data_IF_023382830029
#
_entry.id   IF_023382830029
#
_cell.length_a   1.000
_cell.length_b   1.000
_cell.length_c   1.000
_cell.angle_alpha   90.00
_cell.angle_beta   90.00
_cell.angle_gamma   90.00
#
_symmetry.space_group_name_H-M   'P 1'
#
loop_
_entity.id
_entity.type
_entity.pdbx_description
1 polymer ?
#
# COMPACT_ATOMS: atom_id res chain seq x y z
N UNK A 1 -28.36 24.20 0.21
CA UNK A 1 -26.80 23.76 0.16
C UNK A 1 -27.36 22.72 -0.31
N UNK A 2 -27.01 21.94 -1.77
CA UNK A 2 -27.32 20.25 -1.74
C UNK A 2 -26.58 19.39 -0.64
N UNK A 3 -27.63 18.82 -0.73
CA UNK A 3 -27.18 17.49 0.68
C UNK A 3 -26.37 17.04 0.35
N UNK A 4 -25.06 16.74 1.08
CA UNK A 4 -23.71 16.22 1.11
C UNK A 4 -24.52 15.05 0.86
N UNK A 5 -24.09 14.17 0.20
CA UNK A 5 -24.46 12.45 0.03
C UNK A 5 -23.35 11.88 0.95
N UNK A 6 -24.38 11.32 1.96
CA UNK A 6 -23.81 10.34 2.48
C UNK A 6 -23.48 8.74 1.99
N UNK A 7 -22.39 8.45 2.22
CA UNK A 7 -21.78 6.81 1.77
C UNK A 7 -21.55 6.52 2.82
N UNK A 8 -21.37 4.72 2.94
CA UNK A 8 -21.11 3.87 3.09
C UNK A 8 -19.70 3.23 2.58
N UNK A 9 -18.37 3.19 3.39
CA UNK A 9 -17.02 3.41 3.03
C UNK A 9 -16.25 2.05 4.10
N UNK A 10 -15.99 1.08 3.12
CA UNK A 10 -15.40 -0.22 3.91
C UNK A 10 -13.87 -0.47 3.00
N UNK A 11 -12.56 -0.55 4.14
CA UNK A 11 -11.27 -1.35 3.61
C UNK A 11 -11.41 -2.27 4.60
N UNK A 12 -11.39 -3.55 3.51
CA UNK A 12 -10.97 -5.31 3.69
C UNK A 12 -9.83 -5.31 3.18
N UNK A 13 -8.83 -5.57 4.64
CA UNK A 13 -7.54 -6.16 4.78
C UNK A 13 -7.74 -7.46 5.11
N UNK A 14 -6.40 -8.21 5.28
CA UNK A 14 -6.07 -9.39 5.43
C UNK A 14 -7.22 -9.68 6.77
N UNK A 15 -6.63 -8.96 7.91
CA UNK A 15 -7.32 -9.22 8.89
C UNK A 15 -8.32 -8.61 9.64
N UNK A 16 -8.56 -7.50 8.98
CA UNK A 16 -9.63 -5.98 10.00
C UNK A 16 -10.37 -6.17 8.73
N UNK A 17 -11.46 -5.61 8.75
CA UNK A 17 -12.30 -4.82 8.02
C UNK A 17 -12.65 -3.41 8.72
N UNK A 18 -12.55 -2.29 8.35
CA UNK A 18 -12.92 -1.20 8.71
C UNK A 18 -14.56 -0.94 8.09
N UNK A 19 -15.15 -0.09 8.54
CA UNK A 19 -16.52 0.28 8.07
C UNK A 19 -16.71 1.95 8.87
N UNK A 20 -16.82 2.77 7.70
CA UNK A 20 -16.95 4.07 8.07
C UNK A 20 -18.41 4.75 7.34
N UNK A 21 -18.71 5.46 7.74
CA UNK A 21 -19.39 7.17 7.04
C UNK A 21 -18.64 8.32 6.29
N UNK A 22 -19.02 8.69 5.19
CA UNK A 22 -18.64 9.59 4.64
C UNK A 22 -19.62 10.75 3.96
N UNK A 23 -19.47 12.12 4.20
CA UNK A 23 -20.45 13.31 3.89
C UNK A 23 -19.90 13.75 2.87
N UNK A 24 -20.15 13.73 1.61
CA UNK A 24 -19.01 13.85 0.38
C UNK A 24 -18.07 13.09 0.05
N UNK A 25 -17.56 13.92 0.17
CA UNK A 25 -16.03 13.48 0.34
C UNK A 25 -15.19 13.01 1.17
N UNK A 26 -15.71 13.88 2.19
CA UNK A 26 -15.44 13.89 3.55
C UNK A 26 -15.68 12.58 4.49
N UNK A 27 -14.49 11.99 5.01
CA UNK A 27 -14.39 10.61 6.21
C UNK A 27 -15.21 11.52 7.42
N UNK A 28 -16.29 10.63 8.29
CA UNK A 28 -16.74 10.91 9.24
C UNK A 28 -16.15 10.36 10.53
N UNK A 29 -14.97 10.19 11.03
CA UNK A 29 -13.82 9.73 11.33
C UNK A 29 -15.18 8.64 12.91
N UNK A 30 -15.77 9.32 13.68
CA UNK A 30 -16.66 9.27 14.73
C UNK A 30 -17.30 7.87 14.24
N UNK A 31 -17.60 8.01 13.06
CA UNK A 31 -18.20 6.29 12.28
C UNK A 31 -17.71 5.10 12.05
N UNK A 32 -15.95 5.23 12.16
CA UNK A 32 -15.00 4.46 12.08
C UNK A 32 -15.47 3.06 13.10
N UNK A 33 -16.07 1.85 12.53
CA UNK A 33 -15.54 0.67 13.57
C UNK A 33 -14.57 -0.28 12.60
N UNK A 34 -14.22 -0.75 13.39
CA UNK A 34 -13.20 -2.56 12.70
C UNK A 34 -14.01 -3.04 13.76
N UNK A 35 -13.78 -4.54 12.54
CA UNK A 35 -14.51 -5.83 12.90
C UNK A 35 -13.15 -6.64 11.97
N UNK A 36 -12.90 -8.17 12.86
CA UNK A 36 -12.40 -9.08 12.85
C UNK A 36 -12.83 -9.99 11.99
N UNK A 37 -11.74 -10.45 10.64
CA UNK A 37 -12.38 -11.08 9.58
C UNK A 37 -13.13 -12.18 9.73
N UNK A 38 -12.12 -13.13 10.97
CA UNK A 38 -12.31 -14.57 11.32
C UNK A 38 -13.90 -14.33 12.08
N UNK A 39 -14.35 -13.40 12.12
CA UNK A 39 -15.56 -13.73 13.18
C UNK A 39 -17.09 -13.64 12.41
N UNK A 40 -16.08 -13.19 11.43
CA UNK A 40 -17.51 -13.13 10.00
C UNK A 40 -17.42 -13.99 8.87
N UNK A 41 -18.57 -14.49 8.06
CA UNK A 41 -18.58 -15.13 7.14
C UNK A 41 -18.79 -14.44 5.66
N UNK A 42 -18.47 -13.29 5.19
CA UNK A 42 -19.16 -12.66 4.46
C UNK A 42 -19.15 -11.00 4.90
N UNK A 43 -18.80 -9.80 4.06
CA UNK A 43 -19.45 -8.39 4.06
C UNK A 43 -20.59 -8.41 4.57
N UNK A 44 -21.55 -8.85 4.20
CA UNK A 44 -23.16 -9.08 4.57
C UNK A 44 -23.33 -8.95 6.34
N UNK A 45 -22.52 -9.96 6.85
CA UNK A 45 -22.55 -9.86 8.32
C UNK A 45 -21.92 -8.66 8.76
N UNK A 46 -20.43 -8.42 8.35
CA UNK A 46 -19.70 -7.05 9.16
C UNK A 46 -20.77 -5.73 8.47
N UNK A 47 -21.64 -6.05 7.54
CA UNK A 47 -22.64 -4.32 8.04
C UNK A 47 -23.77 -4.32 8.44
N UNK A 48 -24.08 -6.25 8.78
CA UNK A 48 -25.08 -6.15 9.82
C UNK A 48 -25.10 -5.59 11.06
N UNK A 49 -23.54 -5.71 11.40
CA UNK A 49 -22.78 -5.86 12.73
C UNK A 49 -22.53 -4.17 12.89
N UNK A 50 -22.28 -3.51 11.89
CA UNK A 50 -22.08 -2.23 11.47
C UNK A 50 -23.38 -1.36 12.11
N UNK A 51 -24.52 -2.01 11.29
CA UNK A 51 -25.70 -1.27 11.65
C UNK A 51 -26.15 -1.26 12.87
N UNK A 52 -25.87 -2.65 13.51
CA UNK A 52 -26.54 -2.83 14.85
C UNK A 52 -25.91 -2.01 15.71
N UNK A 53 -24.91 -1.43 15.30
CA UNK A 53 -23.74 -0.15 16.44
C UNK A 53 -24.26 1.09 16.25
N UNK A 54 -24.14 1.29 14.66
CA UNK A 54 -24.80 2.89 13.89
C UNK A 54 -25.73 2.85 13.90
N UNK A 55 -26.65 2.28 13.99
CA UNK A 55 -28.16 2.53 13.45
C UNK A 55 -28.49 2.16 12.01
N UNK A 56 -29.29 2.19 11.51
CA UNK A 56 -29.85 2.26 10.37
C UNK A 56 -28.94 2.89 9.32
N UNK A 57 -28.28 2.23 8.47
CA UNK A 57 -27.66 2.90 6.99
C UNK A 57 -28.21 3.21 6.17
N UNK A 58 -28.66 4.88 5.70
CA UNK A 58 -29.03 4.97 4.53
C UNK A 58 -27.90 6.06 3.72
N UNK A 59 -27.85 5.54 2.70
CA UNK A 59 -26.69 5.87 2.09
C UNK A 59 -27.16 6.19 0.67
N UNK A 60 -26.56 6.73 -0.18
CA UNK A 60 -26.60 7.00 -1.85
C UNK A 60 -26.02 6.13 -2.39
N UNK A 61 -24.38 5.54 -1.51
CA UNK A 61 -23.33 4.80 -2.10
C UNK A 61 -22.80 4.40 -1.47
N UNK A 62 -21.71 3.42 -2.07
CA UNK A 62 -20.84 2.56 -1.44
C UNK A 62 -19.70 2.06 -1.74
N UNK A 63 -18.97 1.83 -1.41
CA UNK A 63 -17.41 1.93 -1.46
C UNK A 63 -16.52 0.97 -1.34
N UNK A 64 -15.72 -0.34 -1.51
CA UNK A 64 -15.63 -1.12 -1.13
C UNK A 64 -13.86 -1.24 -2.01
N UNK A 65 -12.88 -1.36 -0.53
CA UNK A 65 -11.92 -1.80 -1.25
C UNK A 65 -11.36 -3.18 -0.80
N UNK A 66 -10.20 -3.83 -1.11
CA UNK A 66 -9.96 -4.76 -0.90
C UNK A 66 -8.53 -5.17 -0.95
N UNK A 67 -8.11 -5.61 -0.35
CA UNK A 67 -6.25 -6.55 -0.43
C UNK A 67 -6.48 -8.05 -1.63
N UNK A 68 -6.81 -7.16 -2.58
CA UNK A 68 -6.35 -8.31 -3.74
C UNK A 68 -6.65 -7.75 -5.30
N UNK A 69 -6.96 -8.66 -6.05
CA UNK A 69 -7.38 -8.21 -7.22
C UNK A 69 -8.55 -7.67 -7.70
N UNK A 70 -9.06 -6.98 -8.38
CA UNK A 70 -10.17 -6.17 -8.67
C UNK A 70 -10.40 -6.09 -10.46
N UNK A 71 -11.02 -7.08 -10.64
CA UNK A 71 -11.42 -7.06 -12.38
C UNK A 71 -12.61 -6.96 -12.70
N UNK A 72 -13.46 -5.94 -13.37
CA UNK A 72 -14.89 -6.11 -13.94
C UNK A 72 -15.93 -5.83 -12.91
N UNK A 73 -15.55 -5.23 -11.87
CA UNK A 73 -16.47 -5.24 -10.63
C UNK A 73 -16.65 -6.19 -9.48
N UNK A 74 -15.87 -7.26 -9.98
CA UNK A 74 -15.14 -8.38 -9.13
C UNK A 74 -14.06 -8.69 -8.46
N UNK A 75 -13.74 -9.05 -7.52
CA UNK A 75 -12.52 -8.98 -6.73
C UNK A 75 -12.77 -9.93 -5.80
N UNK A 76 -11.57 -10.74 -5.44
CA UNK A 76 -11.43 -12.32 -4.42
C UNK A 76 -10.57 -11.79 -3.47
N UNK A 77 -10.59 -11.67 -2.10
CA UNK A 77 -9.41 -11.59 -1.45
C UNK A 77 -8.52 -12.39 -1.04
N UNK A 78 -7.04 -12.36 -0.97
CA UNK A 78 -5.95 -13.38 -1.29
C UNK A 78 -5.86 -14.31 -0.40
N UNK A 79 -6.41 -13.51 1.38
CA UNK A 79 -6.18 -14.63 2.61
C UNK A 79 -8.00 -14.80 3.36
N UNK A 80 -8.98 -14.90 2.58
CA UNK A 80 -10.39 -14.94 3.18
C UNK A 80 -10.80 -15.48 1.97
N UNK A 81 -11.81 -16.62 2.05
CA UNK A 81 -12.65 -17.38 1.21
C UNK A 81 -13.87 -15.95 1.05
N UNK A 82 -13.34 -14.72 0.72
CA UNK A 82 -14.74 -13.99 0.05
C UNK A 82 -14.71 -13.59 -1.44
N UNK A 83 -15.41 -13.75 -2.39
CA UNK A 83 -15.56 -13.26 -3.18
C UNK A 83 -17.02 -11.93 -3.15
N UNK A 84 -16.12 -10.62 -3.62
CA UNK A 84 -17.17 -9.33 -3.77
C UNK A 84 -17.30 -9.10 -5.28
N UNK A 85 -18.69 -8.79 -5.33
CA UNK A 85 -19.03 -7.74 -6.45
C UNK A 85 -19.88 -6.41 -6.63
N UNK A 86 -19.70 -5.31 -6.80
CA UNK A 86 -20.29 -4.32 -6.91
C UNK A 86 -22.15 -4.37 -6.92
N UNK A 87 -22.85 -5.36 -7.53
CA UNK A 87 -24.03 -5.35 -7.44
C UNK A 87 -24.29 -6.20 -6.21
N UNK A 88 -23.84 -6.77 -5.41
CA UNK A 88 -23.91 -7.52 -4.12
C UNK A 88 -23.73 -6.30 -3.33
N UNK A 89 -22.63 -5.72 -3.18
CA UNK A 89 -22.28 -4.23 -2.05
C UNK A 89 -23.38 -3.08 -2.52
N UNK A 90 -23.66 -2.88 -3.66
CA UNK A 90 -25.16 -2.42 -3.74
C UNK A 90 -26.21 -2.83 -3.00
N UNK A 91 -26.99 -4.00 -3.36
CA UNK A 91 -28.13 -4.72 -2.63
C UNK A 91 -27.76 -4.36 -1.03
N UNK A 92 -26.09 -4.99 -0.41
CA UNK A 92 -26.10 -5.07 1.13
C UNK A 92 -26.36 -3.56 1.58
N UNK A 93 -25.44 -2.80 0.88
CA UNK A 93 -25.49 -1.55 1.51
C UNK A 93 -27.04 -0.64 1.22
N UNK A 94 -28.04 -1.04 0.27
CA UNK A 94 -29.26 -0.59 -0.21
C UNK A 94 -29.01 0.95 -0.65
N UNK A 95 -27.70 0.99 -1.58
CA UNK A 95 -27.07 2.06 -2.50
C UNK A 95 -27.61 1.97 -3.64
N UNK A 96 -27.46 3.11 -4.38
CA UNK A 96 -28.16 3.27 -5.50
C UNK A 96 -26.52 3.35 -6.72
N UNK A 97 -25.63 3.45 -5.65
CA UNK A 97 -23.99 3.52 -6.16
C UNK A 97 -23.26 2.79 -5.89
N UNK A 98 -22.70 2.01 -6.30
CA UNK A 98 -21.77 0.84 -5.94
C UNK A 98 -20.26 1.19 -6.72
N UNK A 99 -19.23 0.70 -5.55
CA UNK A 99 -17.76 0.37 -6.29
C UNK A 99 -17.14 -0.45 -5.35
N UNK A 100 -16.41 -1.12 -6.42
CA UNK A 100 -15.14 -1.98 -5.54
C UNK A 100 -13.69 -1.82 -6.23
N UNK A 101 -12.84 -1.31 -5.42
CA UNK A 101 -11.55 -1.43 -6.10
C UNK A 101 -10.39 -2.21 -5.54
N UNK A 102 -8.96 -2.28 -5.44
CA UNK A 102 -8.04 -2.76 -5.24
C UNK A 102 -7.89 -1.60 -3.65
N UNK A 103 -7.17 -1.93 -2.55
CA UNK A 103 -6.29 -1.33 -1.34
C UNK A 103 -5.66 -0.52 -1.97
N UNK A 104 -4.54 -0.75 -3.07
CA UNK A 104 -3.72 0.66 -3.46
C UNK A 104 -4.41 1.54 -3.63
N UNK A 105 -5.33 1.32 -4.76
CA UNK A 105 -6.08 2.39 -5.50
C UNK A 105 -6.90 3.43 -4.61
N UNK A 106 -7.51 2.92 -3.60
CA UNK A 106 -7.98 3.50 -2.47
C UNK A 106 -6.77 4.57 -2.18
N UNK A 107 -6.00 4.13 -1.23
CA UNK A 107 -4.69 4.89 -1.46
C UNK A 107 -4.53 5.82 -2.08
N UNK A 108 -4.18 5.80 -3.70
CA UNK A 108 -3.95 6.36 -4.33
C UNK A 108 -4.78 7.47 -4.66
N UNK A 109 -6.65 6.97 -4.54
CA UNK A 109 -7.34 8.49 -4.44
C UNK A 109 -7.49 9.14 -3.68
N UNK A 110 -6.77 8.70 -2.20
CA UNK A 110 -6.76 9.39 -0.93
C UNK A 110 -5.12 10.43 -0.80
N UNK A 111 -4.70 9.73 -1.51
CA UNK A 111 -3.13 10.92 -1.18
C UNK A 111 -3.10 12.10 -1.33
N UNK A 112 -3.57 12.57 -2.29
CA UNK A 112 -3.23 14.12 -2.24
C UNK A 112 -4.17 15.07 -1.08
N UNK A 113 -5.37 14.40 -0.15
CA UNK A 113 -5.94 15.14 0.38
C UNK A 113 -5.77 14.60 2.19
N UNK A 114 -4.30 14.05 2.10
CA UNK A 114 -3.95 14.13 3.39
C UNK A 114 -3.21 14.91 4.16
N UNK A 115 -3.62 15.11 5.48
CA UNK A 115 -3.01 16.05 5.84
C UNK A 115 -1.15 16.03 6.19
N UNK A 116 -0.58 17.23 6.45
CA UNK A 116 0.97 17.46 6.57
C UNK A 116 1.12 16.09 7.76
N UNK A 117 0.31 16.15 8.57
CA UNK A 117 0.89 15.62 9.76
C UNK A 117 0.66 14.42 9.50
N UNK A 118 0.20 13.41 8.59
CA UNK A 118 0.02 12.13 8.37
C UNK A 118 1.09 11.58 7.70
N UNK A 119 1.99 12.77 6.97
CA UNK A 119 3.24 12.16 6.21
C UNK A 119 4.54 12.31 7.06
N UNK A 120 5.40 11.39 7.22
CA UNK A 120 6.63 11.69 7.52
C UNK A 120 7.58 11.52 6.06
N UNK A 121 8.27 12.53 6.36
CA UNK A 121 9.77 12.69 5.35
C UNK A 121 10.77 11.61 5.07
N UNK A 122 10.40 11.38 4.34
CA UNK A 122 12.01 9.72 4.03
C UNK A 122 12.84 10.93 3.22
N UNK A 123 12.67 11.31 2.44
CA UNK A 123 13.86 12.24 0.70
C UNK A 123 12.86 13.16 0.35
N UNK A 124 14.30 14.25 1.06
CA UNK A 124 13.32 15.83 0.89
C UNK A 124 13.81 15.65 -1.00
N UNK A 125 12.79 16.62 -1.51
CA UNK A 125 12.81 17.32 -2.85
C UNK A 125 13.05 18.68 -3.16
N UNK A 126 13.49 18.84 -4.37
CA UNK A 126 13.79 20.78 -4.50
C UNK A 126 12.80 20.69 -6.21
N UNK A 127 12.17 20.33 -6.43
CA UNK A 127 11.34 20.18 -7.81
C UNK A 127 9.57 19.52 -7.25
N UNK A 128 9.54 19.45 -6.09
CA UNK A 128 7.77 19.19 -6.15
C UNK A 128 6.65 19.74 -6.38
N UNK A 129 5.91 19.61 -7.42
CA UNK A 129 4.91 20.15 -8.20
C UNK A 129 3.49 19.71 -7.47
N UNK A 130 3.02 20.90 -6.98
CA UNK A 130 0.79 20.45 -7.01
C UNK A 130 0.44 20.06 -8.57
N UNK A 131 -0.77 19.05 -8.63
CA UNK A 131 -1.21 18.86 -9.48
C UNK A 131 -0.63 17.57 -10.22
N UNK A 132 0.99 17.41 -9.70
CA UNK A 132 1.80 16.57 -10.39
C UNK A 132 1.18 15.18 -10.33
N UNK A 133 1.89 14.24 -11.39
CA UNK A 133 1.72 12.82 -10.89
C UNK A 133 2.19 12.29 -9.75
N UNK A 134 1.45 11.44 -9.28
CA UNK A 134 1.59 10.77 -7.81
C UNK A 134 2.01 9.28 -7.70
N UNK A 135 2.83 8.39 -6.76
CA UNK A 135 3.24 7.54 -7.40
C UNK A 135 2.96 6.50 -5.39
N UNK A 136 2.21 5.68 -5.34
CA UNK A 136 2.18 5.18 -3.90
C UNK A 136 2.29 3.79 -3.89
N UNK A 137 3.28 3.47 -3.59
CA UNK A 137 4.32 2.17 -3.30
C UNK A 137 3.71 1.53 -1.90
N UNK A 138 3.23 0.46 -2.09
CA UNK A 138 2.85 -0.61 -0.86
C UNK A 138 3.85 -1.51 -0.83
N UNK A 139 4.69 -1.54 0.75
CA UNK A 139 5.28 -2.44 1.34
C UNK A 139 4.50 -3.14 2.65
N UNK A 140 4.03 -4.40 2.77
CA UNK A 140 3.22 -4.96 3.42
C UNK A 140 3.18 -6.47 3.96
N UNK A 141 2.67 -7.51 3.51
CA UNK A 141 2.51 -8.45 3.41
C UNK A 141 3.24 -8.86 2.06
N UNK A 142 2.61 -8.34 1.31
CA UNK A 142 3.28 -8.07 -0.08
C UNK A 142 3.87 -6.63 -0.63
N UNK A 143 4.03 -6.66 -2.02
CA UNK A 143 4.40 -4.92 -2.60
C UNK A 143 3.41 -4.92 -3.77
N UNK A 144 3.16 -3.99 -3.80
CA UNK A 144 2.73 -3.18 -4.97
C UNK A 144 2.70 -1.69 -5.24
N UNK A 145 2.65 -1.09 -6.27
CA UNK A 145 2.78 0.55 -6.82
C UNK A 145 1.36 0.35 -7.63
N UNK A 146 1.08 2.27 -7.23
CA UNK A 146 0.05 2.50 -8.34
C UNK A 146 0.20 3.43 -8.68
N UNK A 147 0.08 4.73 -9.84
CA UNK A 147 0.54 5.70 -10.06
C UNK A 147 -0.60 6.74 -9.96
N UNK A 148 -0.63 7.90 -9.57
CA UNK A 148 -2.19 8.27 -9.49
C UNK A 148 -1.62 9.69 -10.62
N UNK A 149 -2.77 9.71 -11.62
CA UNK A 149 -2.87 10.81 -12.11
C UNK A 149 -4.13 12.09 -11.85
N UNK A 150 -3.27 13.18 -11.60
CA UNK A 150 -4.39 14.44 -11.52
C UNK A 150 -5.06 14.60 -12.64
N UNK A 151 -6.23 14.71 -13.24
CA UNK A 151 -6.87 15.27 -13.91
C UNK A 151 -7.71 16.37 -13.73
N UNK A 152 -7.23 17.30 -13.12
CA UNK A 152 -8.31 18.37 -12.55
C UNK A 152 -9.10 18.66 -11.48
N UNK A 153 -10.27 17.96 -11.63
CA UNK A 153 -11.33 17.52 -10.85
C UNK A 153 -11.72 16.37 -10.03
N UNK A 154 -10.69 15.02 -11.45
CA UNK A 154 -10.89 14.01 -10.73
C UNK A 154 -9.25 13.41 -10.95
N UNK A 155 -9.28 11.72 -10.18
CA UNK A 155 -8.11 11.23 -10.00
C UNK A 155 -8.50 10.42 -11.11
N UNK A 156 -7.26 9.60 -11.72
CA UNK A 156 -7.39 7.96 -12.47
C UNK A 156 -5.78 7.31 -11.37
N UNK A 157 -6.61 6.65 -11.19
CA UNK A 157 -5.83 5.59 -10.37
C UNK A 157 -5.29 3.86 -10.98
N UNK A 158 -4.81 3.91 -12.15
CA UNK A 158 -5.03 2.17 -12.39
C UNK A 158 -4.54 1.09 -11.55
N UNK A 159 -4.76 -0.01 -11.94
CA UNK A 159 -4.57 -1.32 -10.92
C UNK A 159 -3.43 -1.39 -11.76
N UNK A 160 -2.35 -2.20 -10.70
CA UNK A 160 -1.00 -2.55 -11.56
C UNK A 160 -0.76 -3.44 -10.21
N UNK A 161 0.12 -4.76 -10.72
CA UNK A 161 0.77 -6.01 -9.70
C UNK A 161 2.20 -5.93 -10.13
N UNK A 162 2.54 -4.45 -9.61
CA UNK A 162 4.08 -4.69 -9.99
C UNK A 162 5.16 -4.97 -9.32
N UNK A 163 4.71 -5.84 -8.36
CA UNK A 163 5.34 -6.55 -7.19
C UNK A 163 5.51 -8.05 -7.50
N UNK A 164 4.84 -8.32 -8.83
CA UNK A 164 5.49 -9.63 -10.01
C UNK A 164 6.25 -9.48 -10.72
N UNK A 165 7.15 -8.26 -10.73
CA UNK A 165 7.99 -7.55 -11.79
C UNK A 165 9.45 -8.30 -11.07
N UNK A 166 10.10 -8.87 -12.08
CA UNK A 166 11.41 -9.22 -11.71
C UNK A 166 12.52 -8.34 -10.33
N UNK A 167 13.06 -8.95 -10.02
CA UNK A 167 13.86 -8.37 -8.64
C UNK A 167 14.95 -8.04 -9.64
N UNK A 168 15.41 -6.81 -9.19
CA UNK A 168 16.62 -5.68 -10.01
C UNK A 168 18.01 -6.59 -9.79
N UNK A 169 18.35 -6.60 -10.49
CA UNK A 169 20.37 -7.30 -10.13
C UNK A 169 20.84 -6.21 -10.01
N UNK A 170 22.00 -5.75 -9.36
CA UNK A 170 22.74 -4.71 -9.59
C UNK A 170 24.12 -5.64 -8.90
N UNK A 171 24.44 -6.60 -8.13
CA UNK A 171 26.15 -6.94 -7.80
C UNK A 171 25.46 -8.17 -7.83
N UNK A 172 26.40 -9.08 -7.98
CA UNK A 172 26.92 -10.78 -7.99
C UNK A 172 25.73 -10.98 -6.77
N UNK A 173 25.97 -10.24 -5.56
CA UNK A 173 25.17 -10.61 -4.33
C UNK A 173 23.09 -10.88 -4.87
N UNK A 174 22.93 -9.54 -5.67
CA UNK A 174 21.98 -9.89 -5.95
C UNK A 174 21.28 -11.01 -6.73
N UNK A 175 22.23 -11.04 -7.59
CA UNK A 175 22.79 -12.17 -8.75
C UNK A 175 21.85 -13.77 -7.75
N UNK A 176 23.02 -13.97 -6.54
CA UNK A 176 22.58 -14.95 -5.49
C UNK A 176 21.79 -14.73 -5.07
N UNK A 177 20.92 -13.81 -4.25
CA UNK A 177 19.65 -13.79 -3.56
C UNK A 177 18.64 -14.21 -4.87
N UNK A 178 19.03 -13.47 -5.99
CA UNK A 178 17.18 -14.08 -7.09
C UNK A 178 17.65 -15.25 -7.33
N UNK A 179 18.97 -16.11 -7.47
CA UNK A 179 18.88 -17.38 -7.61
C UNK A 179 18.40 -18.46 -6.18
N UNK A 180 18.37 -17.80 -5.28
CA UNK A 180 18.26 -18.31 -3.90
C UNK A 180 16.49 -18.41 -3.98
N UNK A 181 15.55 -17.18 -4.40
CA UNK A 181 14.28 -16.49 -4.42
C UNK A 181 13.48 -17.82 -5.76
N UNK A 182 14.21 -17.66 -7.06
CA UNK A 182 14.11 -18.62 -7.93
C UNK A 182 13.69 -19.99 -7.91
N UNK A 183 14.79 -20.86 -7.11
CA UNK A 183 14.44 -21.81 -6.40
C UNK A 183 13.63 -22.26 -5.50
N UNK A 184 13.35 -21.26 -4.36
CA UNK A 184 11.53 -21.24 -4.16
C UNK A 184 10.73 -21.04 -4.38
N UNK A 185 10.81 -20.41 -5.67
CA UNK A 185 9.39 -19.85 -5.79
C UNK A 185 8.79 -19.64 -7.38
N UNK A 186 10.28 -20.70 -8.45
CA UNK A 186 10.10 -20.77 -9.50
C UNK A 186 10.57 -19.70 -10.68
N UNK A 187 10.17 -18.30 -9.85
CA UNK A 187 10.29 -16.91 -10.45
C UNK A 187 10.76 -16.02 -9.17
N UNK A 188 12.00 -14.53 -9.43
CA UNK A 188 12.11 -13.90 -8.50
C UNK A 188 11.36 -12.75 -8.50
N UNK A 189 10.61 -12.86 -7.99
CA UNK A 189 9.75 -11.63 -8.05
C UNK A 189 9.98 -10.51 -7.07
N UNK A 190 9.81 -8.82 -7.74
CA UNK A 190 10.08 -8.07 -6.28
C UNK A 190 9.46 -8.27 -5.30
N UNK A 191 8.05 -8.87 -4.97
CA UNK A 191 7.50 -8.87 -3.42
C UNK A 191 8.08 -9.89 -3.20
N UNK A 192 8.96 -10.44 -3.27
CA UNK A 192 9.85 -12.28 -2.77
C UNK A 192 10.61 -11.81 -1.88
N UNK A 193 11.06 -10.79 -2.37
CA UNK A 193 12.22 -9.59 -1.29
C UNK A 193 11.46 -8.53 -0.78
N UNK A 194 10.61 -7.48 -1.06
CA UNK A 194 10.12 -6.37 -0.80
C UNK A 194 9.04 -7.13 -0.03
N UNK A 195 8.86 -7.69 1.22
CA UNK A 195 7.64 -7.97 2.15
C UNK A 195 8.03 -8.22 3.13
N UNK A 196 7.47 -8.26 4.33
CA UNK A 196 7.53 -8.95 5.68
C UNK A 196 8.20 -10.24 5.56
N UNK A 197 7.38 -11.00 4.70
CA UNK A 197 8.27 -12.20 4.41
C UNK A 197 9.62 -12.42 3.34
N UNK A 198 9.51 -11.61 2.66
CA UNK A 198 10.71 -11.28 1.68
C UNK A 198 12.17 -10.92 2.96
N UNK A 199 11.55 -9.74 3.92
CA UNK A 199 12.86 -9.67 4.94
C UNK A 199 13.47 -11.33 5.10
N UNK A 200 12.47 -11.73 6.01
CA UNK A 200 12.89 -13.02 6.53
C UNK A 200 13.39 -14.15 5.51
N UNK A 201 12.96 -14.36 4.31
CA UNK A 201 14.05 -14.61 3.60
C UNK A 201 15.16 -14.02 2.90
N UNK A 202 15.52 -13.02 2.83
CA UNK A 202 16.85 -12.13 2.98
C UNK A 202 17.50 -12.65 4.07
N UNK A 203 17.24 -12.57 5.37
CA UNK A 203 17.79 -12.63 6.68
C UNK A 203 18.31 -14.32 6.21
N UNK A 204 17.19 -15.44 6.05
CA UNK A 204 17.40 -16.59 5.87
C UNK A 204 18.42 -17.41 4.72
N UNK A 205 18.43 -16.54 3.51
CA UNK A 205 19.91 -16.38 2.34
C UNK A 205 20.80 -16.25 3.22
N UNK A 206 21.21 -15.26 3.33
CA UNK A 206 22.38 -14.06 4.72
C UNK A 206 22.83 -15.78 5.32
N UNK A 207 22.13 -16.36 6.12
CA UNK A 207 22.70 -17.75 7.19
C UNK A 207 22.95 -18.96 6.18
N UNK A 208 21.92 -19.18 4.99
CA UNK A 208 22.28 -19.88 4.49
C UNK A 208 23.92 -20.20 3.55
N UNK A 209 24.04 -18.67 3.20
CA UNK A 209 25.60 -18.22 2.31
C UNK A 209 26.84 -18.67 3.40
N UNK A 210 26.08 -18.30 5.05
CA UNK A 210 27.05 -18.52 6.14
C UNK A 210 27.39 -20.20 6.76
N UNK A 211 26.91 -20.74 5.96
CA UNK A 211 26.32 -22.39 6.84
C UNK A 211 25.66 -22.42 8.04
N UNK A 212 25.28 -21.31 8.41
CA UNK A 212 24.22 -21.47 9.35
C UNK A 212 22.53 -20.54 9.43
N UNK A 213 22.00 -21.63 8.63
CA UNK A 213 20.70 -21.22 8.48
C UNK A 213 19.85 -21.29 9.57
N UNK A 214 19.26 -19.70 9.36
CA UNK A 214 18.17 -19.62 10.78
C UNK A 214 17.38 -18.78 10.06
N UNK A 215 16.07 -18.70 10.62
CA UNK A 215 14.81 -18.29 10.39
C UNK A 215 14.26 -17.69 11.74
N UNK A 216 14.03 -15.77 11.45
CA UNK A 216 13.74 -15.35 12.39
C UNK A 216 12.63 -14.04 11.79
N UNK A 217 11.40 -13.96 12.16
CA UNK A 217 10.28 -12.83 12.15
C UNK A 217 10.89 -11.29 11.88
N UNK A 218 10.00 -11.23 10.43
CA UNK A 218 10.60 -9.66 10.39
C UNK A 218 10.99 -8.37 11.51
N UNK A 219 10.04 -8.80 12.14
CA UNK A 219 9.80 -7.62 13.41
C UNK A 219 11.19 -7.87 14.21
N UNK A 220 11.73 -9.19 14.46
CA UNK A 220 12.86 -9.45 15.31
C UNK A 220 13.86 -9.04 14.38
N UNK A 221 13.82 -9.40 13.03
CA UNK A 221 15.23 -9.08 12.48
C UNK A 221 15.15 -7.10 12.41
N UNK A 222 14.31 -6.33 12.00
CA UNK A 222 14.25 -5.17 12.24
C UNK A 222 14.68 -4.71 13.60
N UNK A 223 13.99 -5.38 14.82
CA UNK A 223 14.70 -4.81 15.99
C UNK A 223 15.88 -5.10 16.59
N UNK A 224 16.67 -6.29 15.82
CA UNK A 224 17.78 -6.25 16.13
C UNK A 224 18.86 -5.40 15.27
N UNK A 225 18.13 -5.47 13.73
CA UNK A 225 19.39 -4.64 12.70
C UNK A 225 19.19 -2.96 13.71
N UNK A 226 18.15 -2.30 14.09
CA UNK A 226 17.72 -0.79 14.86
C UNK A 226 18.72 -0.67 16.06
N UNK A 227 18.53 -2.18 16.94
CA UNK A 227 19.37 -1.84 18.04
C UNK A 227 21.07 -2.00 18.05
N UNK A 228 21.48 -2.61 16.98
CA UNK A 228 23.19 -3.30 16.19
C UNK A 228 23.44 -4.26 17.17
N UNK A 229 21.92 -5.42 17.91
CA UNK A 229 22.29 -6.24 18.37
C UNK A 229 22.95 -7.92 17.37
N UNK A 230 22.72 -7.84 16.06
CA UNK A 230 22.79 -8.51 14.96
C UNK A 230 23.58 -8.47 13.57
N UNK A 231 24.71 -8.56 13.64
CA UNK A 231 25.10 -8.15 12.05
C UNK A 231 24.52 -8.76 10.84
N UNK A 232 24.11 -9.61 11.17
CA UNK A 232 23.69 -10.58 9.81
C UNK A 232 21.42 -9.42 9.69
N UNK A 233 20.75 -8.87 11.08
CA UNK A 233 19.98 -8.22 10.78
C UNK A 233 19.98 -7.29 9.88
N UNK A 234 21.21 -6.54 10.41
CA UNK A 234 22.12 -5.13 9.87
C UNK A 234 22.08 -5.57 8.12
N UNK A 235 22.77 -6.65 8.01
CA UNK A 235 23.15 -6.41 6.59
C UNK A 235 21.63 -7.02 5.87
N UNK A 236 21.05 -7.86 6.52
CA UNK A 236 19.73 -8.18 5.94
C UNK A 236 18.51 -6.79 5.69
N UNK A 237 18.59 -5.98 6.25
CA UNK A 237 17.63 -4.44 6.48
C UNK A 237 18.45 -3.92 4.95
N UNK A 238 20.44 -3.92 5.39
CA UNK A 238 20.83 -2.88 4.05
C UNK A 238 20.66 -3.53 2.65
N UNK A 239 20.41 -5.08 2.48
CA UNK A 239 19.96 -5.18 1.37
C UNK A 239 18.80 -5.08 0.65
N UNK A 240 17.62 -5.50 1.62
CA UNK A 240 16.03 -4.93 1.65
C UNK A 240 16.02 -3.84 1.44
N UNK A 241 16.48 -2.80 1.89
CA UNK A 241 16.30 -1.23 1.80
C UNK A 241 16.88 -0.32 0.82
N UNK A 242 18.22 -1.09 0.25
CA UNK A 242 18.75 -0.74 -0.98
C UNK A 242 17.98 -1.46 -2.18
N UNK A 243 17.33 -2.19 -2.33
CA UNK A 243 16.62 -2.99 -3.51
C UNK A 243 15.37 -2.23 -3.34
N UNK A 244 14.74 -1.82 -2.11
CA UNK A 244 13.68 -1.37 -2.28
C UNK A 244 13.41 -0.05 -3.02
N UNK A 245 14.93 0.83 -1.98
CA UNK A 245 15.03 2.33 -2.89
C UNK A 245 15.75 2.53 -4.66
N UNK A 246 16.34 1.11 -5.02
CA UNK A 246 16.29 0.47 -6.34
C UNK A 246 14.93 0.59 -7.01
N UNK A 247 13.92 0.26 -6.32
CA UNK A 247 12.77 -0.88 -7.25
C UNK A 247 11.59 0.86 -7.30
N UNK A 248 12.31 1.84 -6.10
CA UNK A 248 11.25 2.99 -6.03
C UNK A 248 11.86 4.06 -6.98
N UNK A 249 13.21 3.80 -7.25
CA UNK A 249 13.77 4.63 -8.03
C UNK A 249 13.32 4.56 -9.74
N UNK A 250 13.44 3.38 -9.70
CA UNK A 250 12.75 2.85 -11.18
C UNK A 250 11.49 3.09 -11.58
N UNK A 251 10.80 2.98 -10.69
CA UNK A 251 9.32 3.17 -10.68
C UNK A 251 9.05 4.75 -11.03
N UNK A 252 10.06 5.62 -10.32
CA UNK A 252 9.94 6.83 -10.29
C UNK A 252 10.42 7.66 -12.15
N UNK A 253 11.18 6.89 -12.29
CA UNK A 253 11.93 7.14 -13.54
C UNK A 253 11.02 7.13 -14.65
N UNK A 254 9.66 5.90 -14.74
CA UNK A 254 8.88 5.67 -15.29
C UNK A 254 7.45 5.84 -15.61
N UNK A 255 7.04 6.94 -14.28
CA UNK A 255 5.86 7.41 -13.65
C UNK A 255 6.36 9.17 -13.46
N UNK A 256 7.14 9.45 -13.21
CA UNK A 256 8.13 11.01 -13.03
C UNK A 256 6.70 11.19 -12.37
N UNK A 257 6.87 10.87 -10.91
CA UNK A 257 5.87 11.42 -9.98
C UNK A 257 6.59 12.81 -9.36
N UNK A 258 6.29 13.76 -10.13
CA UNK A 258 6.64 15.45 -8.93
C UNK A 258 5.67 15.56 -8.26
N UNK A 259 4.80 15.01 -7.92
CA UNK A 259 3.91 15.18 -6.72
C UNK A 259 3.88 14.46 -5.51
N UNK A 260 5.05 13.58 -5.75
CA UNK A 260 5.84 12.77 -4.47
C UNK A 260 5.36 11.27 -5.13
N UNK A 261 6.31 10.43 -3.55
CA UNK A 261 5.71 9.11 -3.85
C UNK A 261 5.74 9.09 -2.29
N UNK A 262 4.97 7.76 -2.32
CA UNK A 262 3.92 7.72 -0.60
C UNK A 262 4.30 6.06 -0.45
N UNK A 263 4.62 6.49 0.33
CA UNK A 263 5.30 4.60 0.96
C UNK A 263 4.24 4.44 2.04
N UNK A 264 3.15 3.11 1.67
CA UNK A 264 2.53 2.52 2.58
C UNK A 264 2.42 1.54 2.93
N UNK A 265 1.57 0.54 3.97
CA UNK A 265 2.14 -0.90 4.51
C UNK A 265 2.61 -0.99 5.69
N UNK A 266 2.09 -1.87 6.30
CA UNK A 266 2.92 -2.24 7.78
C UNK A 266 4.53 -1.79 7.87
N UNK A 267 5.26 -3.05 7.30
CA UNK A 267 6.50 -2.72 6.55
C UNK A 267 7.23 -1.62 6.39
N UNK A 268 6.41 -0.52 5.40
CA UNK A 268 6.70 0.71 5.70
C UNK A 268 6.75 1.47 6.30
N UNK A 269 5.65 1.98 7.13
CA UNK A 269 5.58 2.44 8.48
C UNK A 269 6.76 1.81 9.46
N UNK A 270 6.92 0.58 9.72
CA UNK A 270 8.01 -0.17 10.38
C UNK A 270 9.16 0.38 10.05
N UNK A 271 9.00 0.53 8.84
CA UNK A 271 10.65 0.75 8.58
C UNK A 271 10.75 2.38 7.96
N UNK A 272 9.85 3.14 7.82
CA UNK A 272 9.97 4.74 8.02
C UNK A 272 11.35 5.78 8.56
N UNK A 273 11.66 5.33 9.62
CA UNK A 273 12.17 6.38 10.36
C UNK A 273 14.01 5.49 10.84
N UNK A 274 13.80 4.39 9.92
CA UNK A 274 15.33 3.64 9.92
C UNK A 274 15.39 3.46 8.18
N UNK A 275 14.85 3.89 7.50
CA UNK A 275 15.27 3.66 5.84
C UNK A 275 16.77 4.58 5.34
N UNK A 276 16.89 5.88 6.00
CA UNK A 276 18.03 7.03 5.89
C UNK A 276 19.29 5.80 6.43
N UNK A 277 19.16 5.24 7.53
CA UNK A 277 19.99 5.34 8.09
C UNK A 277 20.74 3.55 7.35
N UNK A 278 20.03 3.05 6.53
CA UNK A 278 20.07 1.70 5.84
C UNK A 278 20.34 1.19 4.39
N UNK A 279 20.59 3.18 3.86
CA UNK A 279 21.33 3.33 2.25
C UNK A 279 19.71 3.49 1.44
N UNK A 280 18.54 3.72 1.66
CA UNK A 280 17.66 4.04 0.73
C UNK A 280 17.53 4.82 0.14
N UNK A 281 17.76 6.50 0.36
CA UNK A 281 17.97 7.37 -0.38
C UNK A 281 18.95 7.30 -1.09
N UNK A 282 20.07 7.25 -0.65
CA UNK A 282 21.08 6.73 -2.41
C UNK A 282 21.24 5.60 -2.99
N UNK A 283 20.02 4.45 -2.52
CA UNK A 283 19.93 3.64 -3.94
C UNK A 283 18.94 4.29 -4.73
N UNK A 284 17.98 4.55 -3.94
CA UNK A 284 16.83 5.14 -4.60
C UNK A 284 17.47 6.37 -6.14
N UNK A 285 18.47 7.27 -5.46
CA UNK A 285 19.21 8.49 -6.45
C UNK A 285 19.93 7.51 -7.41
N UNK A 286 20.65 6.15 -6.96
CA UNK A 286 21.93 5.56 -7.91
C UNK A 286 21.07 5.56 -9.12
N UNK A 287 21.05 5.97 -10.12
CA UNK A 287 20.27 6.11 -11.83
C UNK A 287 21.28 6.72 -12.57
N UNK A 288 22.84 6.33 -12.66
CA UNK A 288 23.82 7.03 -13.23
C UNK A 288 23.36 8.53 -13.80
N UNK A 289 23.46 8.63 -15.01
CA UNK A 289 23.11 10.40 -15.96
C UNK A 289 21.93 10.75 -15.12
N UNK A 290 21.23 10.21 -15.01
CA UNK A 290 19.74 11.00 -14.10
C UNK A 290 19.84 10.57 -12.58
N UNK A 291 20.44 10.68 -11.98
CA UNK A 291 20.77 10.68 -10.23
C UNK A 291 20.29 12.09 -10.02
N UNK A 292 20.77 13.36 -10.98
CA UNK A 292 20.56 14.26 -10.30
C UNK A 292 19.03 14.93 -10.91
N UNK A 293 18.12 13.88 -11.56
CA UNK A 293 16.76 14.08 -11.93
C UNK A 293 16.07 13.58 -10.50
N UNK A 294 16.81 12.21 -9.92
CA UNK A 294 16.22 12.16 -8.63
C UNK A 294 15.62 13.00 -7.58
N UNK A 295 16.75 13.77 -8.01
CA UNK A 295 16.46 14.77 -6.53
C UNK A 295 14.78 16.04 -6.69
N UNK A 296 14.15 15.64 -7.56
CA UNK A 296 12.97 16.31 -8.02
C UNK A 296 11.90 15.62 -7.29
N UNK A 297 12.05 14.48 -6.54
CA UNK A 297 11.07 13.39 -6.08
C UNK A 297 11.38 13.09 -4.67
N UNK A 298 10.17 14.11 -4.13
CA UNK A 298 10.16 13.45 -2.80
C UNK A 298 9.58 12.06 -2.11
N UNK A 299 9.65 11.98 -0.97
CA UNK A 299 9.08 10.38 -0.64
C UNK A 299 9.11 10.68 0.78
N UNK A 300 7.65 10.17 1.22
CA UNK A 300 7.02 10.65 2.43
C UNK A 300 6.98 8.88 2.50
N UNK A 301 6.32 8.59 3.65
CA UNK A 301 5.68 7.30 4.53
C UNK A 301 4.39 7.56 5.02
N UNK A 302 3.35 7.33 4.96
CA UNK A 302 2.05 7.45 5.04
C UNK A 302 1.70 7.09 6.12
N UNK A 303 1.60 8.05 7.80
CA UNK A 303 1.56 7.70 9.18
C UNK A 303 -0.46 7.96 9.03
N UNK A 304 -1.40 7.25 8.52
CA UNK A 304 -2.48 7.55 8.69
C UNK A 304 -3.45 6.31 8.27
N UNK A 305 -3.64 5.69 9.45
CA UNK A 305 -4.78 4.04 9.32
C UNK A 305 -5.85 4.13 8.28
N UNK A 306 -6.54 5.19 8.02
CA UNK A 306 -7.87 5.90 7.42
C UNK A 306 -7.34 6.24 5.93
N UNK A 307 -6.29 6.35 5.66
CA UNK A 307 -5.99 6.73 4.41
C UNK A 307 -6.63 6.09 2.96
N UNK A 308 -6.89 4.60 3.21
CA UNK A 308 -7.66 3.63 2.45
C UNK A 308 -9.57 4.26 2.32
N UNK A 309 -9.78 4.70 3.13
CA UNK A 309 -11.26 5.19 3.53
C UNK A 309 -11.33 6.29 3.02
N UNK A 310 -10.61 7.49 3.26
CA UNK A 310 -10.27 8.66 2.70
C UNK A 310 -10.79 8.36 1.25
N UNK A 311 -9.70 8.24 0.52
CA UNK A 311 -9.89 7.45 -0.86
C UNK A 311 -10.98 7.16 -1.90
N UNK A 312 -11.94 5.59 -1.14
CA UNK A 312 -12.99 5.36 -0.72
C UNK A 312 -14.06 6.37 -1.02
N UNK A 313 -13.85 7.32 0.01
CA UNK A 313 -15.11 8.68 0.13
C UNK A 313 -14.48 9.52 -1.19
N UNK A 314 -13.55 9.94 -1.31
CA UNK A 314 -12.80 10.52 -2.82
C UNK A 314 -13.34 9.89 -4.24
N UNK A 315 -13.19 8.54 -4.15
CA UNK A 315 -13.51 7.79 -5.75
C UNK A 315 -15.18 7.70 -5.88
N UNK A 316 -15.78 7.31 -4.79
CA UNK A 316 -17.18 7.05 -4.77
C UNK A 316 -17.87 8.66 -4.87
N UNK A 317 -17.74 9.99 -4.61
CA UNK A 317 -18.02 11.01 -4.39
C UNK A 317 -18.17 11.68 -6.09
N UNK A 318 -17.10 10.94 -6.90
CA UNK A 318 -16.58 11.76 -7.91
C UNK A 318 -17.66 10.73 -8.79
N UNK A 319 -18.11 9.58 -8.47
CA UNK A 319 -18.97 8.32 -9.28
C UNK A 319 -20.50 8.64 -8.79
N UNK A 320 -20.37 9.45 -7.98
CA UNK A 320 -21.93 10.03 -7.75
C UNK A 320 -22.16 11.32 -8.30
N UNK A 321 -21.29 12.14 -8.79
CA UNK A 321 -21.68 13.57 -9.37
C UNK A 321 -21.33 13.70 -10.72
N UNK A 322 -21.25 12.50 -11.66
CA UNK A 322 -21.38 11.85 -12.83
C UNK A 322 -23.09 11.70 -12.93
#
# INVERSE_FOLDING_TARGET
MPSLHRALLVDIGGTNTRVAIAQGAELVTSSILRFRNTEFSGLDQVLAAYAAKQGPIEVQGACVDIAGPVHNGVGTLTNLDWTLEEPLIAKWANAPVAALINDLQAQGHGVADLPPQALHRVVDSSGARAGSTRLVVNVGTGFNAAVVFDLGDHRLVPASESGHANLPIRTEADLRLCRFVENIHGFPAIEDVLSGRGLERVYHWLGTEAGDPVQLPAAEIMAQATTGTSARAIEAMRIFTRIFGTVCGNLSLIHLPFGGVYLVGGVACALGRHLHGFGFAEAFRDKGRFAGMMSNFAIDVIEDDYAALRGNARHLARLMAT
#
